data_IF_554161161919
#
_entry.id   IF_554161161919
#
_cell.length_a   1.000
_cell.length_b   1.000
_cell.length_c   1.000
_cell.angle_alpha   90.00
_cell.angle_beta   90.00
_cell.angle_gamma   90.00
#
_symmetry.space_group_name_H-M   'P 1'
#
loop_
_entity.id
_entity.type
_entity.pdbx_description
1 polymer ?
#
# COMPACT_ATOMS: atom_id res chain seq x y z
N UNK A 1 -5.00 -1.28 14.60
CA UNK A 1 -4.80 -2.00 13.42
C UNK A 1 -3.50 -0.59 12.79
N UNK A 2 -2.60 -1.47 11.93
CA UNK A 2 -1.54 -0.55 11.26
C UNK A 2 -1.58 0.31 10.25
N UNK A 3 -0.70 1.46 10.29
CA UNK A 3 -1.30 2.13 9.26
C UNK A 3 -0.05 2.23 7.89
N UNK A 4 -0.15 2.34 6.45
CA UNK A 4 0.37 2.24 5.10
C UNK A 4 0.52 3.96 5.14
N UNK A 5 1.18 3.94 4.15
CA UNK A 5 1.58 5.49 3.26
C UNK A 5 2.58 5.73 2.45
N UNK A 6 2.55 6.29 1.39
CA UNK A 6 3.70 6.34 0.44
C UNK A 6 3.31 7.47 -0.48
N UNK A 7 4.48 7.15 -1.55
CA UNK A 7 4.45 8.15 -2.66
C UNK A 7 5.18 6.92 -3.82
N UNK A 8 4.71 7.55 -5.23
CA UNK A 8 5.25 6.59 -6.19
C UNK A 8 5.47 7.58 -7.06
N UNK A 9 7.04 7.66 -7.87
CA UNK A 9 6.78 8.60 -8.98
C UNK A 9 7.87 7.99 -10.20
N UNK A 10 7.06 7.78 -11.56
CA UNK A 10 7.74 6.69 -12.74
C UNK A 10 9.08 7.47 -13.23
N UNK A 11 9.45 8.49 -12.51
CA UNK A 11 11.05 9.12 -12.87
C UNK A 11 11.30 8.95 -11.33
N UNK A 12 12.58 9.07 -12.15
CA UNK A 12 13.71 8.81 -10.60
C UNK A 12 13.58 10.71 -10.09
N UNK A 13 12.54 11.35 -9.47
CA UNK A 13 12.89 12.72 -9.23
C UNK A 13 13.03 12.68 -7.74
N UNK A 14 13.33 11.59 -6.80
CA UNK A 14 13.75 11.88 -5.36
C UNK A 14 15.34 12.04 -5.16
N UNK A 15 15.91 11.59 -6.03
CA UNK A 15 17.28 11.64 -6.46
C UNK A 15 18.07 13.04 -6.04
N UNK A 16 19.03 13.12 -4.90
CA UNK A 16 19.77 14.97 -4.56
C UNK A 16 18.50 15.46 -3.85
N UNK A 17 17.46 14.56 -3.86
CA UNK A 17 16.37 15.56 -2.45
C UNK A 17 16.04 14.45 -1.71
N UNK A 18 16.65 13.74 -0.91
CA UNK A 18 16.37 12.77 -0.19
C UNK A 18 15.85 12.91 0.82
N UNK A 19 16.04 14.27 1.55
CA UNK A 19 16.00 14.44 2.83
C UNK A 19 14.82 15.48 2.86
N UNK A 20 14.40 15.91 2.01
CA UNK A 20 12.77 16.28 1.55
C UNK A 20 11.62 15.26 1.65
N UNK A 21 12.02 14.39 0.67
CA UNK A 21 11.39 13.22 0.31
C UNK A 21 11.00 12.65 2.00
N UNK A 22 12.21 12.02 2.90
CA UNK A 22 12.05 11.57 3.85
C UNK A 22 11.59 12.39 4.75
N UNK A 23 11.11 13.83 4.81
CA UNK A 23 10.39 14.52 5.92
C UNK A 23 9.00 14.47 5.18
N UNK A 24 8.72 14.22 4.15
CA UNK A 24 7.25 13.94 3.68
C UNK A 24 6.93 12.42 4.05
N UNK A 25 7.91 11.54 4.08
CA UNK A 25 7.44 10.43 4.63
C UNK A 25 6.86 10.31 6.00
N UNK A 26 7.85 11.33 6.66
CA UNK A 26 7.87 10.94 8.17
C UNK A 26 6.11 11.54 8.71
N UNK A 27 5.58 12.67 8.04
CA UNK A 27 4.63 13.52 7.90
C UNK A 27 3.43 12.65 8.16
N UNK A 28 3.22 12.39 6.21
CA UNK A 28 2.49 10.60 6.41
C UNK A 28 3.03 9.55 7.86
N UNK A 29 3.66 9.12 8.20
CA UNK A 29 3.74 8.21 8.94
C UNK A 29 2.98 8.79 10.33
N UNK A 30 3.77 10.19 10.87
CA UNK A 30 2.73 10.93 11.97
C UNK A 30 1.32 10.81 12.27
N UNK A 31 0.80 11.09 10.48
CA UNK A 31 -0.53 11.10 10.53
C UNK A 31 -1.57 10.04 10.92
N UNK A 32 -0.41 8.69 10.56
CA UNK A 32 -0.94 7.54 10.88
C UNK A 32 -0.90 7.35 12.13
N UNK A 33 0.13 7.76 13.18
CA UNK A 33 0.19 7.32 14.78
C UNK A 33 -1.10 6.54 15.32
N UNK A 34 -1.56 7.26 15.54
CA UNK A 34 -3.24 6.38 16.12
C UNK A 34 -3.44 5.18 16.07
N UNK A 35 -2.96 4.19 14.62
CA UNK A 35 -3.05 3.26 13.96
C UNK A 35 -2.20 2.54 14.33
N UNK A 36 -1.14 2.97 15.04
CA UNK A 36 0.01 1.71 14.74
C UNK A 36 1.11 2.87 15.99
N UNK A 37 0.87 2.55 17.01
CA UNK A 37 2.42 3.17 18.41
C UNK A 37 3.33 2.51 18.29
N UNK A 38 3.35 1.25 17.80
CA UNK A 38 4.06 0.76 18.99
C UNK A 38 5.57 0.39 17.98
N UNK A 39 5.48 0.40 16.61
CA UNK A 39 6.90 0.73 15.59
C UNK A 39 6.68 1.69 14.41
N UNK A 40 7.43 2.37 13.92
CA UNK A 40 7.32 3.50 12.95
C UNK A 40 8.15 3.39 12.26
N UNK A 41 8.77 3.16 10.76
CA UNK A 41 9.14 3.02 9.76
C UNK A 41 9.33 4.00 8.51
N UNK A 42 10.24 4.11 8.30
CA UNK A 42 9.73 4.63 6.47
C UNK A 42 11.41 4.09 5.76
N UNK A 43 11.07 4.08 4.50
CA UNK A 43 12.05 3.63 3.49
C UNK A 43 11.82 4.42 2.42
N UNK A 44 13.03 4.88 1.64
CA UNK A 44 13.05 5.64 0.17
C UNK A 44 13.63 4.85 -0.62
N UNK A 45 13.34 4.76 -1.68
CA UNK A 45 13.88 3.70 -2.52
C UNK A 45 13.89 4.70 -3.56
N UNK A 46 14.65 4.83 -4.99
CA UNK A 46 14.58 5.48 -6.27
C UNK A 46 13.04 6.11 -6.71
N UNK A 47 11.94 5.46 -7.01
CA UNK A 47 11.27 5.88 -7.46
C UNK A 47 10.10 5.39 -6.78
N UNK A 48 10.06 5.38 -5.29
CA UNK A 48 9.00 5.14 -4.32
C UNK A 48 10.15 4.94 -2.64
N UNK A 49 8.28 5.99 -2.10
CA UNK A 49 9.00 6.06 -0.39
C UNK A 49 7.69 5.24 0.06
N UNK A 50 7.64 4.37 1.16
CA UNK A 50 6.86 3.90 2.06
C UNK A 50 7.35 4.24 3.61
N UNK A 51 6.22 4.04 3.99
CA UNK A 51 5.98 4.63 5.45
C UNK A 51 4.99 3.49 5.92
N UNK A 52 5.24 2.91 6.76
CA UNK A 52 4.53 2.47 8.07
C UNK A 52 4.19 2.02 9.34
N UNK A 53 3.20 2.35 9.89
CA UNK A 53 3.05 2.22 11.43
C UNK A 53 2.07 0.92 11.99
N UNK A 54 2.68 0.30 12.90
CA UNK A 54 2.48 -0.63 13.55
C UNK A 54 2.02 -0.63 14.61
N UNK A 55 0.48 -1.56 14.92
CA UNK A 55 0.25 -1.81 16.20
C UNK A 55 0.47 -3.52 15.99
N UNK A 56 1.74 -3.78 17.04
CA UNK A 56 2.25 -5.39 17.16
C UNK A 56 1.08 -6.18 17.54
N UNK A 57 0.63 -7.40 16.54
CA UNK A 57 0.46 -8.24 17.15
C UNK A 57 0.44 -9.66 17.08
N UNK A 58 1.21 -10.18 15.81
CA UNK A 58 1.81 -11.32 15.31
C UNK A 58 3.18 -10.98 14.93
N UNK A 59 4.19 -11.78 15.10
CA UNK A 59 5.76 -11.74 14.88
C UNK A 59 6.37 -10.30 15.77
N UNK A 60 6.12 -9.81 16.85
CA UNK A 60 6.93 -9.04 17.31
C UNK A 60 7.98 -8.51 17.22
N UNK A 61 9.05 -9.18 16.70
CA UNK A 61 10.33 -9.35 16.12
C UNK A 61 10.56 -8.72 14.86
N UNK A 62 10.05 -9.76 14.27
CA UNK A 62 10.64 -9.68 12.81
C UNK A 62 9.70 -9.47 11.58
N UNK A 63 8.70 -9.06 12.35
CA UNK A 63 7.24 -8.42 11.08
C UNK A 63 7.48 -6.67 11.01
N UNK A 64 8.50 -6.57 10.92
CA UNK A 64 9.52 -5.03 10.42
C UNK A 64 8.83 -4.58 9.22
N UNK A 65 8.37 -3.20 9.18
CA UNK A 65 7.65 -2.96 7.56
C UNK A 65 8.08 -1.40 7.74
N UNK A 66 8.75 -0.92 6.01
CA UNK A 66 8.51 -1.66 4.97
C UNK A 66 9.62 -2.57 4.82
N UNK A 67 9.06 -3.79 4.49
CA UNK A 67 9.78 -4.98 4.63
C UNK A 67 10.14 -5.06 2.80
N UNK A 68 11.80 -5.54 2.31
CA UNK A 68 12.19 -5.65 1.30
C UNK A 68 12.69 -7.85 1.09
N UNK A 69 12.43 -7.89 0.09
CA UNK A 69 12.85 -9.17 -0.58
C UNK A 69 13.58 -9.25 -1.95
N UNK A 70 15.32 -9.97 -2.36
CA UNK A 70 15.10 -9.89 -3.59
C UNK A 70 15.24 -11.36 -3.79
N UNK A 71 14.57 -11.49 -5.03
CA UNK A 71 14.74 -13.09 -5.84
C UNK A 71 15.48 -12.59 -7.51
N UNK A 72 16.46 -13.14 -7.84
CA UNK A 72 17.36 -13.00 -8.60
C UNK A 72 17.81 -12.00 -8.86
N UNK A 73 18.05 -11.02 -8.39
CA UNK A 73 19.03 -9.59 -8.11
C UNK A 73 17.33 -8.34 -8.43
N UNK A 74 16.22 -9.00 -8.66
CA UNK A 74 15.30 -8.10 -8.49
C UNK A 74 14.58 -7.77 -7.34
N UNK A 75 14.70 -6.91 -6.48
CA UNK A 75 14.20 -6.29 -5.45
C UNK A 75 12.68 -5.59 -5.25
N UNK A 76 11.80 -6.10 -4.28
CA UNK A 76 10.59 -6.01 -4.18
C UNK A 76 10.68 -5.17 -2.67
N UNK A 77 9.55 -4.47 -2.52
CA UNK A 77 9.18 -3.71 -1.21
C UNK A 77 7.60 -3.93 -0.96
N UNK A 78 7.59 -4.32 0.29
CA UNK A 78 6.15 -4.33 0.69
C UNK A 78 5.79 -3.29 2.00
N UNK A 79 4.51 -2.62 2.11
CA UNK A 79 4.25 -2.19 3.43
C UNK A 79 2.57 -2.98 3.06
N UNK A 80 2.06 -3.13 4.79
CA UNK A 80 0.68 -4.43 4.83
C UNK A 80 0.24 -3.80 5.96
N UNK A 81 -1.11 -3.38 5.71
CA UNK A 81 -2.30 -3.78 6.72
C UNK A 81 -3.47 -4.62 6.77
N UNK A 82 -3.34 -6.08 7.24
CA UNK A 82 -4.14 -6.74 7.30
C UNK A 82 -3.74 -7.59 8.37
N UNK A 83 -4.68 -8.48 8.52
CA UNK A 83 -4.75 -10.24 8.62
C UNK A 83 -5.31 -11.20 7.62
N UNK A 84 -3.85 -12.17 7.41
CA UNK A 84 -3.92 -13.05 6.50
C UNK A 84 -4.70 -14.51 7.12
N UNK A 85 -5.71 -15.22 6.58
CA UNK A 85 -5.90 -16.27 7.71
C UNK A 85 -5.40 -17.40 7.00
N UNK A 86 -5.33 -17.68 5.86
CA UNK A 86 -4.60 -18.91 5.09
C UNK A 86 -3.82 -18.99 5.09
N UNK A 87 -2.83 -18.64 5.96
CA UNK A 87 -1.15 -18.37 5.61
C UNK A 87 -0.71 -19.94 5.32
N UNK A 88 -0.85 -20.88 6.04
CA UNK A 88 -0.47 -22.55 6.01
C UNK A 88 -0.86 -22.67 4.45
N UNK A 89 -1.69 -22.48 3.75
CA UNK A 89 -1.97 -22.74 2.43
C UNK A 89 -1.27 -22.16 1.85
N UNK A 90 -1.31 -20.74 1.66
CA UNK A 90 0.24 -20.01 0.79
C UNK A 90 1.59 -20.12 1.15
N UNK A 91 1.97 -20.87 2.22
CA UNK A 91 3.36 -20.87 2.42
C UNK A 91 3.41 -22.59 1.91
N UNK A 92 2.30 -23.27 1.83
CA UNK A 92 2.42 -24.65 0.97
C UNK A 92 3.00 -24.30 -0.78
N UNK A 93 2.10 -23.47 -1.06
CA UNK A 93 2.30 -22.82 -2.36
C UNK A 93 3.01 -22.72 -2.73
N UNK A 94 4.32 -21.83 -2.08
CA UNK A 94 5.86 -21.16 -1.90
C UNK A 94 6.75 -22.34 -2.04
N UNK A 95 6.21 -23.35 -1.00
CA UNK A 95 7.55 -24.65 -1.12
C UNK A 95 7.59 -25.13 -2.57
N UNK A 96 6.61 -25.46 -2.75
CA UNK A 96 6.58 -25.76 -4.13
C UNK A 96 7.37 -25.26 -5.16
N UNK A 97 7.43 -24.07 -5.17
CA UNK A 97 8.76 -22.90 -5.79
C UNK A 97 9.58 -22.75 -4.90
N UNK A 98 10.17 -24.13 -4.50
CA UNK A 98 11.33 -23.40 -3.33
C UNK A 98 11.87 -22.75 -2.76
N UNK A 99 10.35 -22.07 -2.09
CA UNK A 99 10.42 -20.37 -1.74
C UNK A 99 10.00 -20.86 0.30
N UNK A 100 10.83 -20.19 0.82
CA UNK A 100 10.51 -20.61 2.75
C UNK A 100 10.19 -19.30 3.56
N UNK A 101 9.53 -18.71 3.51
CA UNK A 101 9.43 -17.30 4.53
C UNK A 101 10.87 -17.42 5.49
N UNK A 102 11.65 -16.93 6.04
CA UNK A 102 12.54 -16.50 7.07
C UNK A 102 11.88 -16.49 8.36
N UNK A 103 10.69 -15.77 8.30
CA UNK A 103 9.66 -15.06 9.68
C UNK A 103 8.65 -15.72 9.53
N UNK A 104 7.76 -15.57 10.94
CA UNK A 104 6.12 -15.93 11.23
C UNK A 104 5.16 -14.93 10.62
N UNK A 105 5.69 -14.07 9.96
CA UNK A 105 5.25 -12.94 9.28
C UNK A 105 4.06 -12.97 8.28
N UNK A 106 2.75 -12.33 8.18
CA UNK A 106 2.46 -12.65 7.03
C UNK A 106 2.43 -11.79 5.70
N UNK A 107 3.08 -10.66 6.13
CA UNK A 107 3.80 -9.63 5.44
C UNK A 107 4.63 -10.52 4.38
N UNK A 108 5.74 -10.96 5.14
CA UNK A 108 6.61 -11.74 4.14
C UNK A 108 5.81 -12.60 3.22
N UNK A 109 5.44 -13.53 3.88
CA UNK A 109 4.71 -14.98 3.01
C UNK A 109 3.96 -14.07 1.85
N UNK A 110 3.44 -12.66 1.84
CA UNK A 110 2.52 -12.00 0.97
C UNK A 110 3.45 -11.78 -0.39
N UNK A 111 4.66 -11.43 0.38
CA UNK A 111 5.63 -10.70 -0.58
C UNK A 111 6.36 -11.84 -1.26
N UNK A 112 6.81 -12.63 -0.70
CA UNK A 112 7.04 -13.83 -1.24
C UNK A 112 6.30 -14.41 -2.35
N UNK A 113 4.94 -14.55 -2.00
CA UNK A 113 3.70 -15.13 -2.83
C UNK A 113 3.53 -13.64 -4.00
N UNK A 114 3.11 -12.67 -4.21
CA UNK A 114 4.03 -11.85 -5.28
C UNK A 114 4.78 -12.04 -6.16
N UNK A 115 6.21 -12.31 -5.39
CA UNK A 115 7.17 -12.29 -5.99
C UNK A 115 7.08 -13.97 -7.20
N UNK A 116 6.74 -15.10 -6.04
CA UNK A 116 6.65 -16.10 -6.93
C UNK A 116 5.70 -16.21 -7.91
N UNK A 117 4.41 -15.83 -7.95
CA UNK A 117 3.10 -15.55 -8.40
C UNK A 117 3.01 -14.49 -9.94
N UNK A 118 3.55 -13.44 -9.34
CA UNK A 118 3.16 -12.19 -9.74
C UNK A 118 1.53 -11.47 -9.15
N UNK A 119 0.86 -10.68 -9.70
CA UNK A 119 -0.68 -10.82 -9.74
C UNK A 119 -1.23 -11.57 -8.70
N UNK A 120 -1.45 -13.07 -9.94
CA UNK A 120 -2.21 -13.67 -9.81
C UNK A 120 -2.92 -14.37 -8.66
N UNK A 121 -1.19 -14.05 -7.49
CA UNK A 121 -1.61 -14.41 -6.29
C UNK A 121 -2.43 -14.20 -5.59
N UNK A 122 -3.33 -12.97 -5.78
CA UNK A 122 -3.74 -12.47 -5.09
C UNK A 122 -5.52 -13.20 -4.59
N UNK A 123 -5.65 -13.90 -5.81
CA UNK A 123 -6.85 -14.84 -5.71
C UNK A 123 -7.05 -15.75 -5.18
N UNK A 124 -6.08 -16.22 -4.34
CA UNK A 124 -5.43 -17.92 -3.76
C UNK A 124 -5.51 -17.09 -1.74
N UNK A 125 -6.00 -15.47 -1.40
CA UNK A 125 -5.46 -15.00 -0.49
C UNK A 125 -6.29 -15.16 0.19
N UNK A 126 -7.12 -15.58 1.34
CA UNK A 126 -7.94 -15.10 2.41
C UNK A 126 -7.50 -14.43 3.25
N UNK A 127 -8.68 -13.01 3.65
CA UNK A 127 -8.14 -12.22 4.75
C UNK A 127 -8.57 -11.01 4.55
N UNK A 128 -8.64 -10.19 5.61
CA UNK A 128 -9.02 -8.36 5.14
C UNK A 128 -7.64 -8.03 5.08
N UNK A 129 -7.62 -7.35 4.03
CA UNK A 129 -6.02 -6.57 3.73
C UNK A 129 -6.06 -5.42 3.36
N UNK A 130 -5.69 -3.97 3.11
CA UNK A 130 -4.16 -3.48 1.87
C UNK A 130 -3.58 -3.45 2.32
N UNK A 131 -2.69 -3.23 1.10
CA UNK A 131 -1.17 -3.58 1.23
C UNK A 131 -0.50 -2.89 -0.75
N UNK A 132 0.41 -2.41 -0.05
CA UNK A 132 1.31 -1.66 -1.32
C UNK A 132 2.74 -2.34 -1.80
N UNK A 133 2.81 -2.68 -3.06
CA UNK A 133 4.02 -3.54 -3.69
C UNK A 133 4.78 -2.88 -4.23
N UNK A 134 5.95 -2.27 -3.88
CA UNK A 134 7.08 -1.43 -5.27
C UNK A 134 8.08 -2.53 -5.53
N UNK A 135 7.74 -2.77 -7.01
CA UNK A 135 8.83 -3.44 -7.88
C UNK A 135 9.93 -2.72 -8.37
N UNK A 136 11.54 -2.29 -7.87
CA UNK A 136 12.54 -2.20 -8.09
C UNK A 136 12.77 -2.29 -9.50
N UNK A 137 12.33 -3.48 -10.25
CA UNK A 137 13.09 -3.45 -11.44
C UNK A 137 12.13 -3.79 -12.92
N UNK A 138 10.99 -3.60 -12.45
CA UNK A 138 9.89 -2.97 -13.42
C UNK A 138 8.85 -1.80 -13.09
N UNK A 139 9.80 -0.95 -12.21
CA UNK A 139 9.37 0.07 -11.77
C UNK A 139 8.04 0.36 -11.59
N UNK A 140 7.26 -0.27 -11.02
CA UNK A 140 5.79 -0.63 -10.82
C UNK A 140 5.22 -0.25 -9.38
N UNK A 141 4.39 0.51 -9.05
CA UNK A 141 4.18 0.29 -7.67
C UNK A 141 2.23 -0.44 -7.92
N UNK A 142 2.13 -1.60 -6.49
CA UNK A 142 0.87 -2.19 -6.86
C UNK A 142 0.05 -2.11 -5.74
N UNK A 143 -0.93 -1.74 -5.77
CA UNK A 143 -2.15 -1.48 -4.80
C UNK A 143 -2.99 -2.08 -4.63
N UNK A 144 -2.91 -2.74 -3.38
CA UNK A 144 -4.33 -4.12 -3.43
C UNK A 144 -5.27 -3.96 -2.11
N UNK A 145 -6.57 -4.11 -2.28
CA UNK A 145 -7.24 -3.75 -1.46
C UNK A 145 -8.43 -5.05 -1.01
N UNK A 146 -8.61 -5.65 0.02
CA UNK A 146 -9.57 -7.08 0.54
C UNK A 146 -11.06 -6.82 -0.54
N UNK A 147 -11.32 -7.86 -0.50
CA UNK A 147 -12.67 -8.39 -1.29
C UNK A 147 -13.53 -7.38 -0.69
N UNK A 148 -13.62 -7.20 0.65
CA UNK A 148 -15.05 -6.44 1.15
C UNK A 148 -14.66 -4.97 1.43
N UNK A 149 -13.05 -4.69 0.92
CA UNK A 149 -12.97 -3.56 1.65
C UNK A 149 -12.90 -3.06 3.18
N UNK A 150 -12.62 -4.09 3.79
CA UNK A 150 -12.38 -3.60 5.60
C UNK A 150 -11.01 -3.10 5.50
N UNK A 151 -10.29 -2.96 5.48
CA UNK A 151 -8.90 -2.38 5.56
C UNK A 151 -8.74 -1.16 3.96
N UNK A 152 -8.78 0.21 5.10
CA UNK A 152 -8.91 1.71 3.81
C UNK A 152 -7.93 1.60 2.81
N UNK A 153 -7.82 1.67 1.82
CA UNK A 153 -6.68 2.01 0.64
C UNK A 153 -7.07 3.45 -0.15
N UNK A 154 -6.63 4.32 0.10
CA UNK A 154 -6.76 5.55 -0.56
C UNK A 154 -5.68 5.86 -1.90
N UNK A 155 -5.76 6.73 -2.54
CA UNK A 155 -4.77 7.07 -3.92
C UNK A 155 -5.02 8.35 -4.11
N UNK A 156 -4.15 8.96 -4.63
CA UNK A 156 -4.41 10.30 -5.40
C UNK A 156 -3.01 10.35 -6.55
N UNK A 157 -2.92 11.42 -7.29
CA UNK A 157 -1.82 11.80 -8.13
C UNK A 157 -1.67 13.35 -8.00
N UNK A 158 -0.52 13.61 -7.88
CA UNK A 158 -0.01 15.58 -8.49
C UNK A 158 1.21 15.30 -8.99
N UNK A 159 1.18 16.00 -9.78
CA UNK A 159 2.34 16.44 -11.10
C UNK A 159 3.03 15.20 -11.07
N UNK A 160 2.45 14.15 -11.65
CA UNK A 160 2.76 12.64 -11.71
C UNK A 160 2.64 11.82 -10.83
N UNK A 161 3.05 12.41 -9.71
CA UNK A 161 3.56 11.62 -8.18
C UNK A 161 1.82 10.93 -7.95
N UNK A 162 2.38 9.44 -7.28
CA UNK A 162 0.91 8.68 -7.21
C UNK A 162 1.92 9.12 -5.52
N UNK A 163 -0.03 9.03 -4.90
CA UNK A 163 0.11 9.02 -3.36
C UNK A 163 -0.58 8.37 -2.87
N UNK A 164 -0.14 7.78 -2.07
CA UNK A 164 -1.13 6.43 -1.23
C UNK A 164 -1.59 6.57 0.44
N UNK A 165 -2.17 5.86 0.70
CA UNK A 165 -2.33 6.06 2.42
C UNK A 165 -3.53 4.73 2.99
N UNK A 166 -3.56 4.35 4.09
CA UNK A 166 -4.72 4.31 4.68
C UNK A 166 -5.77 5.35 5.22
N UNK A 167 -4.99 6.20 5.09
CA UNK A 167 -6.54 7.48 5.06
C UNK A 167 -5.95 8.78 4.53
N UNK A 168 -6.88 9.70 3.92
CA UNK A 168 -7.25 11.09 3.28
C UNK A 168 -6.02 11.74 3.81
N UNK A 169 -6.21 11.78 5.15
CA UNK A 169 -5.41 12.40 5.60
C UNK A 169 -3.42 12.53 5.65
N UNK A 170 -3.07 10.84 5.63
CA UNK A 170 -1.88 10.73 4.96
C UNK A 170 -1.37 11.58 4.04
N UNK A 171 -2.31 11.16 3.00
CA UNK A 171 -2.33 11.32 1.10
C UNK A 171 -2.17 13.06 1.26
N UNK A 172 -2.76 14.23 1.99
CA UNK A 172 -2.75 15.20 2.08
C UNK A 172 -1.10 16.11 3.06
N UNK A 173 -0.58 15.16 3.58
CA UNK A 173 1.06 15.33 3.69
C UNK A 173 1.64 15.55 2.76
N UNK A 174 1.37 14.87 1.50
CA UNK A 174 2.44 15.29 0.26
C UNK A 174 2.22 16.57 -0.07
N UNK A 175 3.05 17.53 -0.50
CA UNK A 175 3.07 18.79 -0.66
C UNK A 175 2.35 18.91 -2.26
N UNK A 176 1.28 20.05 -2.29
CA UNK A 176 0.48 20.87 -3.26
C UNK A 176 -0.62 19.57 -3.75
N UNK A 177 -0.62 18.62 -2.83
CA UNK A 177 -2.01 17.73 -2.64
C UNK A 177 -3.34 18.35 -1.67
N UNK A 178 -3.71 18.79 -1.90
CA UNK A 178 -4.65 19.76 -1.04
C UNK A 178 -5.89 19.01 -0.64
N UNK A 179 -6.90 18.89 0.66
CA UNK A 179 -7.89 18.61 0.89
C UNK A 179 -9.14 19.63 0.07
N UNK A 180 -9.09 19.41 -1.05
CA UNK A 180 -10.43 20.54 -1.83
C UNK A 180 -11.59 19.61 -1.96
N UNK A 181 -12.99 19.39 -1.40
CA UNK A 181 -14.16 19.43 -1.25
C UNK A 181 -14.78 19.60 -2.89
N UNK A 182 -15.09 17.83 -2.75
CA UNK A 182 -15.88 17.32 -4.61
C UNK A 182 -17.05 17.41 -4.11
N UNK A 183 -18.14 18.72 -4.97
CA UNK A 183 -19.22 18.73 -4.43
C UNK A 183 -20.26 17.69 -4.68
N UNK A 184 -20.05 16.51 -5.49
CA UNK A 184 -20.67 15.31 -5.66
C UNK A 184 -20.38 14.30 -4.72
N UNK A 185 -19.13 14.11 -4.21
CA UNK A 185 -18.84 13.75 -3.08
C UNK A 185 -19.54 13.73 -2.02
N UNK A 186 -19.87 15.40 -1.60
CA UNK A 186 -20.59 15.52 -0.37
C UNK A 186 -22.29 15.84 -0.85
N UNK A 187 -22.36 15.06 -1.91
CA UNK A 187 -24.03 15.41 -2.22
C UNK A 187 -23.90 13.67 -1.77
N UNK A 188 -23.02 13.08 -2.50
CA UNK A 188 -23.49 11.78 -2.01
C UNK A 188 -23.47 11.29 -0.43
N UNK A 189 -22.57 11.91 0.44
CA UNK A 189 -22.94 11.74 2.03
C UNK A 189 -24.06 12.48 2.39
N UNK A 190 -24.88 13.49 1.99
CA UNK A 190 -26.11 13.82 2.90
C UNK A 190 -27.12 13.12 1.96
N UNK A 191 -27.27 12.26 0.83
CA UNK A 191 -28.25 11.83 -0.21
C UNK A 191 -28.39 10.42 -0.06
N UNK A 192 -26.98 9.41 0.73
CA UNK A 192 -26.52 8.30 1.15
C UNK A 192 -26.79 7.67 2.62
N UNK A 193 -25.70 8.46 3.41
CA UNK A 193 -25.58 8.76 4.35
C UNK A 193 -23.43 8.43 4.34
N UNK A 194 -23.45 7.01 4.92
CA UNK A 194 -22.36 6.92 5.11
C UNK A 194 -22.03 5.39 3.74
N UNK A 195 -22.93 5.54 3.21
CA UNK A 195 -22.57 4.61 2.22
C UNK A 195 -22.18 5.56 0.68
N UNK A 196 -21.32 5.27 -0.13
CA UNK A 196 -20.72 6.23 -1.80
C UNK A 196 -20.74 5.03 -2.28
N UNK A 197 -21.07 5.68 -3.73
CA UNK A 197 -20.57 5.11 -4.66
C UNK A 197 -18.72 4.48 -4.92
N UNK A 198 -18.52 3.60 -5.52
CA UNK A 198 -17.06 2.88 -5.47
C UNK A 198 -16.39 3.89 -6.23
N UNK A 199 -15.18 3.90 -5.93
CA UNK A 199 -14.09 4.78 -6.89
C UNK A 199 -14.55 6.27 -6.34
N UNK A 200 -15.50 6.64 -5.84
CA UNK A 200 -16.06 8.68 -5.30
C UNK A 200 -15.01 8.66 -3.84
N UNK A 201 -15.16 9.47 -3.68
CA UNK A 201 -14.26 10.33 -2.77
C UNK A 201 -14.96 11.35 -2.02
N UNK A 202 -14.90 12.28 -1.30
CA UNK A 202 -15.36 13.22 -1.02
C UNK A 202 -14.29 14.51 -1.22
N UNK A 203 -13.02 13.97 -1.90
CA UNK A 203 -11.93 14.98 -1.61
C UNK A 203 -11.61 14.85 -2.98
N UNK A 204 -11.68 16.06 -3.61
CA UNK A 204 -11.16 15.97 -5.24
C UNK A 204 -9.74 15.30 -5.46
N UNK A 205 -10.24 14.75 -6.62
CA UNK A 205 -8.35 13.56 -6.97
C UNK A 205 -7.97 12.50 -5.85
N UNK A 206 -8.77 12.47 -4.84
CA UNK A 206 -8.59 11.30 -3.82
C UNK A 206 -9.69 10.47 -3.88
N UNK A 207 -9.13 9.13 -4.41
CA UNK A 207 -9.70 7.66 -4.60
C UNK A 207 -9.22 6.48 -3.94
N UNK A 208 -10.33 6.03 -3.91
CA UNK A 208 -10.47 4.68 -2.94
C UNK A 208 -9.99 3.59 -4.07
N UNK A 209 -8.78 2.36 -3.98
CA UNK A 209 -8.66 1.23 -4.17
C UNK A 209 -10.03 0.70 -4.42
N UNK A 210 -10.50 0.56 -5.02
CA UNK A 210 -12.45 -0.77 -4.84
C UNK A 210 -11.43 -1.85 -4.17
N UNK A 211 -12.96 -2.27 -3.47
CA UNK A 211 -12.99 -3.70 -3.29
C UNK A 211 -12.88 -4.58 -4.13
N UNK A 212 -11.91 -5.37 -3.87
CA UNK A 212 -11.78 -6.97 -4.85
C UNK A 212 -10.66 -6.66 -5.75
N UNK A 213 -10.13 -5.20 -5.76
CA UNK A 213 -9.12 -4.81 -6.76
C UNK A 213 -7.84 -4.60 -6.58
N UNK A 214 -7.02 -4.43 -7.52
CA UNK A 214 -5.86 -4.16 -7.22
C UNK A 214 -5.27 -2.81 -8.29
N UNK A 215 -4.80 -2.31 -7.89
CA UNK A 215 -4.04 -0.65 -9.27
C UNK A 215 -2.60 -0.99 -9.60
N UNK A 216 -2.41 -1.22 -10.43
CA UNK A 216 -1.11 -1.34 -10.72
C UNK A 216 -1.08 0.43 -11.69
N UNK A 217 0.33 1.11 -11.13
CA UNK A 217 0.56 2.11 -11.62
C UNK A 217 2.31 2.01 -12.14
N UNK A 218 2.69 2.38 -13.51
CA UNK A 218 3.95 2.02 -14.15
C UNK A 218 4.52 3.62 -14.79
N UNK A 219 5.49 3.19 -15.46
CA UNK A 219 5.84 4.55 -16.21
C UNK A 219 4.64 4.62 -17.76
N UNK A 220 3.92 3.94 -17.94
CA UNK A 220 2.93 3.59 -19.03
C UNK A 220 1.57 4.26 -18.49
N UNK A 221 1.36 4.45 -17.64
CA UNK A 221 -0.01 4.97 -16.81
C UNK A 221 -0.58 3.91 -15.58
N UNK A 222 -1.68 4.21 -15.57
CA UNK A 222 -2.11 3.63 -14.04
C UNK A 222 -3.26 2.34 -15.16
N UNK A 223 -3.34 0.88 -14.06
CA UNK A 223 -4.66 0.04 -14.67
C UNK A 223 -5.42 -0.12 -13.21
N UNK A 224 -6.56 -0.73 -13.43
CA UNK A 224 -7.20 -1.21 -11.88
C UNK A 224 -7.93 -2.75 -12.48
N UNK A 225 -7.60 -3.62 -11.75
CA UNK A 225 -7.85 -4.62 -11.85
C UNK A 225 -8.74 -5.70 -11.05
N UNK A 226 -9.86 -5.75 -11.36
CA UNK A 226 -10.58 -7.05 -9.91
C UNK A 226 -10.25 -7.87 -9.88
N UNK A 227 -10.22 -9.39 -9.53
CA UNK A 227 -9.69 -10.50 -9.22
C UNK A 227 -10.49 -11.30 -8.02
#
# INVERSE_FOLDING_TARGET
MCGIAGFYHPQNIFQGNEKYYHKILQQMMNSLYHRGPDQQETALFDNCGMAHTRLSIVDLENGRQPMSRSIEGHRFHIVYNGEIYNLPYLRKNLQKKNLTPDTSSDTETLLLSFLAFGHSFIKEVDGIFSFAVYDEFHNTLSLFRDPFGVKPLFYGEKDGTVIFGSEPKACFCYPGFDPELDLSGLNEIFSLGPAHTPESGVFRGLHQVPPGCYVVFSPMGSRIHPY
#
